data_IF_421455306599
#
_entry.id   IF_421455306599
#
_cell.length_a   1.000
_cell.length_b   1.000
_cell.length_c   1.000
_cell.angle_alpha   90.00
_cell.angle_beta   90.00
_cell.angle_gamma   90.00
#
_symmetry.space_group_name_H-M   'P 1'
#
loop_
_entity.id
_entity.type
_entity.pdbx_description
1 polymer ?
#
# COMPACT_ATOMS: atom_id res chain seq x y z
N UNK A 1 -12.80 -5.91 -4.73
CA UNK A 1 -11.55 -4.72 -4.28
C UNK A 1 -11.17 -5.38 -3.03
N UNK A 2 -9.91 -5.68 -2.86
CA UNK A 2 -9.43 -6.03 -1.66
C UNK A 2 -9.87 -4.84 -0.34
N UNK A 3 -9.67 -5.85 0.75
CA UNK A 3 -10.33 -4.86 1.82
C UNK A 3 -9.17 -4.38 3.05
N UNK A 4 -8.35 -3.17 1.70
CA UNK A 4 -7.47 -2.33 2.58
C UNK A 4 -7.90 -1.61 3.36
N UNK A 5 -7.66 -1.85 4.44
CA UNK A 5 -8.43 -0.96 5.84
C UNK A 5 -7.22 0.08 5.76
N UNK A 6 -7.64 1.58 5.51
CA UNK A 6 -7.17 2.98 5.98
C UNK A 6 -6.79 2.53 7.54
N UNK A 7 -5.54 2.39 7.77
CA UNK A 7 -4.84 2.39 9.19
C UNK A 7 -4.60 3.88 9.63
N UNK A 8 -5.44 5.07 8.77
CA UNK A 8 -5.14 6.41 9.18
C UNK A 8 -5.71 6.64 10.59
N UNK A 9 -5.13 6.51 11.60
CA UNK A 9 -5.17 6.52 13.09
C UNK A 9 -5.43 7.94 13.19
N UNK A 10 -6.28 8.97 13.50
CA UNK A 10 -6.57 10.46 13.53
C UNK A 10 -6.26 9.90 14.91
N UNK A 11 -5.37 10.33 15.92
CA UNK A 11 -5.60 10.57 17.12
C UNK A 11 -5.54 11.65 18.00
N UNK A 12 -6.23 12.19 18.45
CA UNK A 12 -6.06 13.94 18.59
C UNK A 12 -5.25 14.55 18.65
N UNK A 13 -5.51 14.92 17.11
CA UNK A 13 -5.16 16.38 16.23
C UNK A 13 -3.41 16.11 15.91
N UNK A 14 -2.53 14.48 16.26
CA UNK A 14 -1.35 14.09 15.52
C UNK A 14 -1.87 13.23 14.72
N UNK A 15 -1.62 13.12 13.43
CA UNK A 15 -1.82 12.19 12.24
C UNK A 15 -0.23 11.26 12.68
N UNK A 16 -0.89 10.26 13.24
CA UNK A 16 0.31 8.88 13.84
C UNK A 16 -0.19 7.68 13.01
N UNK A 17 0.82 7.43 12.05
CA UNK A 17 0.89 6.42 11.39
C UNK A 17 1.03 6.84 9.94
N UNK A 18 2.34 6.41 9.53
CA UNK A 18 3.38 6.92 7.95
C UNK A 18 2.07 5.68 7.10
N UNK A 19 1.81 6.29 5.91
CA UNK A 19 1.04 5.34 4.91
C UNK A 19 1.75 4.12 4.49
N UNK A 20 0.73 3.09 4.64
CA UNK A 20 1.15 1.55 4.44
C UNK A 20 0.75 2.02 2.82
N UNK A 21 1.93 2.09 1.70
CA UNK A 21 1.81 2.03 0.37
C UNK A 21 1.96 0.41 -0.21
N UNK A 22 0.94 0.24 -1.02
CA UNK A 22 1.17 -0.71 -2.19
C UNK A 22 0.76 -0.19 -3.81
N UNK A 23 1.86 -1.10 -5.05
CA UNK A 23 1.28 -0.99 -5.80
C UNK A 23 0.64 -1.78 -6.87
N UNK A 24 -0.42 -1.16 -7.88
CA UNK A 24 -1.16 -2.54 -8.15
C UNK A 24 -0.87 -2.29 -9.84
N UNK A 25 -0.55 -3.59 -10.19
CA UNK A 25 -0.33 -3.11 -12.20
C UNK A 25 -1.32 -4.33 -12.72
N UNK A 26 -1.63 -3.56 -13.86
CA UNK A 26 -2.86 -4.31 -14.84
C UNK A 26 -2.12 -4.44 -16.13
N UNK A 27 -2.11 -5.58 -16.59
CA UNK A 27 -1.56 -5.91 -17.84
C UNK A 27 -2.92 -6.96 -18.40
N UNK A 28 -3.57 -5.95 -19.30
CA UNK A 28 -4.39 -7.09 -20.21
C UNK A 28 -5.84 -7.62 -18.94
N UNK A 29 -6.43 -8.27 -19.56
CA UNK A 29 -6.76 -9.13 -18.39
C UNK A 29 -5.90 -9.96 -16.84
N UNK A 30 -4.77 -9.43 -17.09
CA UNK A 30 -4.07 -9.74 -15.33
C UNK A 30 -3.66 -8.84 -14.75
N UNK A 31 -3.79 -9.09 -13.33
CA UNK A 31 -3.99 -7.85 -12.40
C UNK A 31 -2.81 -8.29 -11.31
N UNK A 32 -2.24 -7.87 -10.75
CA UNK A 32 -0.96 -8.12 -9.91
C UNK A 32 -0.80 -6.66 -8.81
N UNK A 33 -0.65 -7.29 -7.55
CA UNK A 33 -0.84 -6.67 -6.11
C UNK A 33 0.29 -6.57 -5.53
N UNK A 34 1.62 -5.73 -5.33
CA UNK A 34 2.28 -5.78 -4.53
C UNK A 34 1.95 -5.49 -3.37
N UNK A 35 2.88 -6.56 -2.13
CA UNK A 35 3.13 -6.04 -0.70
C UNK A 35 2.62 -4.59 -0.53
N UNK A 36 2.23 -4.70 0.91
CA UNK A 36 1.84 -3.29 1.41
C UNK A 36 3.36 -3.08 2.35
N UNK A 37 3.85 -1.90 2.64
CA UNK A 37 4.75 -1.83 3.36
C UNK A 37 4.39 -0.63 4.33
N UNK A 38 4.65 -1.14 5.47
CA UNK A 38 3.75 -0.68 6.73
C UNK A 38 4.65 0.91 7.08
N UNK A 39 3.85 1.70 7.79
CA UNK A 39 4.72 3.02 7.60
C UNK A 39 6.01 3.77 7.16
N UNK A 40 5.84 3.43 5.89
CA UNK A 40 7.05 4.27 4.84
C UNK A 40 6.13 5.36 3.96
N UNK A 41 6.87 6.29 3.30
CA UNK A 41 6.27 7.34 2.59
C UNK A 41 7.45 7.00 1.25
N UNK A 42 8.36 6.56 1.24
CA UNK A 42 9.20 5.81 0.59
C UNK A 42 9.55 4.38 -0.03
N UNK A 43 8.36 3.80 -0.48
CA UNK A 43 8.50 2.21 -0.47
C UNK A 43 9.69 2.35 -1.77
N UNK A 44 9.80 0.49 -1.47
CA UNK A 44 10.81 -0.18 -2.26
C UNK A 44 10.02 -1.58 -2.05
N UNK A 45 9.67 -1.91 -3.04
CA UNK A 45 8.90 -2.98 -3.25
C UNK A 45 9.99 -3.99 -3.89
N UNK A 46 10.91 -4.33 -4.68
CA UNK A 46 11.48 -4.73 -5.17
C UNK A 46 10.76 -6.25 -6.02
N UNK A 47 9.90 -6.09 -6.15
CA UNK A 47 8.87 -7.16 -6.41
C UNK A 47 8.55 -7.31 -8.29
N UNK A 48 9.21 -8.79 -8.40
CA UNK A 48 8.99 -9.02 -10.10
C UNK A 48 7.68 -9.76 -10.32
N UNK A 49 7.20 -9.64 -11.51
CA UNK A 49 5.80 -10.45 -11.89
C UNK A 49 5.89 -10.59 -13.66
N UNK A 50 5.79 -11.44 -13.90
CA UNK A 50 5.88 -12.58 -15.22
C UNK A 50 4.91 -12.52 -15.76
#
# INVERSE_FOLDING_TARGET
ADALASKDNYVKGVMSGLSDPYAMLRVGPQTFKSRHLDNTLSPKWDEMYE
#
